data_IF_208500632733
#
_entry.id   IF_208500632733
#
_cell.length_a   1.000
_cell.length_b   1.000
_cell.length_c   1.000
_cell.angle_alpha   90.00
_cell.angle_beta   90.00
_cell.angle_gamma   90.00
#
_symmetry.space_group_name_H-M   'P 1'
#
loop_
_entity.id
_entity.type
_entity.pdbx_description
1 polymer ?
#
# COMPACT_ATOMS: atom_id res chain seq x y z
N UNK A 1 8.35 -25.99 -6.63
CA UNK A 1 8.01 -24.52 -6.48
C UNK A 1 7.63 -23.91 -5.49
N UNK A 2 8.45 -23.18 -4.38
CA UNK A 2 8.01 -22.73 -2.85
C UNK A 2 7.06 -21.35 -3.72
N UNK A 3 5.58 -21.31 -3.51
CA UNK A 3 5.03 -20.29 -3.47
C UNK A 3 5.16 -19.18 -1.95
N UNK A 4 5.43 -17.81 -2.80
CA UNK A 4 5.42 -17.05 -1.72
C UNK A 4 3.91 -17.29 -0.72
N UNK A 5 3.86 -17.48 0.02
CA UNK A 5 2.50 -17.46 0.71
C UNK A 5 2.19 -16.12 1.45
N UNK A 6 1.66 -15.03 1.01
CA UNK A 6 1.32 -13.65 0.98
C UNK A 6 -0.32 -13.85 1.65
N UNK A 7 -0.31 -14.76 2.47
CA UNK A 7 -1.82 -14.58 3.41
C UNK A 7 -2.14 -13.22 3.76
N UNK A 8 -3.48 -13.37 3.28
CA UNK A 8 -4.19 -11.94 3.56
C UNK A 8 -5.35 -12.97 4.73
N UNK A 9 -5.22 -12.41 5.58
CA UNK A 9 -6.11 -12.34 6.85
C UNK A 9 -6.79 -10.98 6.48
N UNK A 10 -8.38 -11.69 6.87
CA UNK A 10 -9.85 -10.85 6.83
C UNK A 10 -9.63 -9.98 7.68
N UNK A 11 -9.91 -8.67 7.90
CA UNK A 11 -10.17 -8.04 9.26
C UNK A 11 -11.66 -7.12 8.99
N UNK A 12 -12.66 -7.15 9.75
CA UNK A 12 -13.82 -6.60 9.42
C UNK A 12 -13.97 -5.40 9.54
N UNK A 13 -14.33 -4.26 8.28
CA UNK A 13 -14.37 -3.03 8.52
C UNK A 13 -16.05 -2.38 8.35
N UNK A 14 -16.89 -1.97 8.73
CA UNK A 14 -15.80 -0.98 10.15
C UNK A 14 -15.48 -1.83 11.73
N UNK A 15 -14.89 -1.70 12.42
CA UNK A 15 -14.52 -2.97 13.29
C UNK A 15 -15.99 -2.31 14.37
N UNK A 16 -15.72 -3.82 14.92
CA UNK A 16 -17.15 -3.92 15.62
C UNK A 16 -16.88 -3.77 17.10
N UNK A 17 -15.30 -4.16 17.30
CA UNK A 17 -14.93 -3.71 18.89
C UNK A 17 -13.72 -2.51 18.55
N UNK A 18 -13.38 -1.80 19.48
CA UNK A 18 -11.70 -1.44 19.12
C UNK A 18 -11.71 -0.92 18.10
N UNK A 19 -10.49 -0.78 17.63
CA UNK A 19 -10.23 0.39 16.54
C UNK A 19 -9.24 -0.38 15.27
N UNK A 20 -9.83 -0.26 14.10
CA UNK A 20 -8.43 -0.74 13.29
C UNK A 20 -7.48 0.92 12.52
N UNK A 21 -6.42 0.33 11.78
CA UNK A 21 -5.46 1.38 11.13
C UNK A 21 -5.89 0.99 9.48
N UNK A 22 -6.41 1.93 9.01
CA UNK A 22 -6.29 2.24 7.41
C UNK A 22 -5.57 3.39 7.24
N UNK A 23 -5.08 3.34 5.93
CA UNK A 23 -4.30 4.43 4.93
C UNK A 23 -5.11 5.00 4.19
N UNK A 24 -4.78 6.38 4.15
CA UNK A 24 -5.75 7.01 3.10
C UNK A 24 -4.68 7.52 2.04
N UNK A 25 -5.11 7.68 0.71
CA UNK A 25 -4.12 7.43 -0.42
C UNK A 25 -4.90 8.61 -0.99
N UNK A 26 -4.76 9.75 -1.28
CA UNK A 26 -5.41 10.65 -2.58
C UNK A 26 -4.98 9.90 -4.16
N UNK A 27 -5.76 9.19 -4.96
CA UNK A 27 -4.92 9.17 -6.27
C UNK A 27 -5.79 9.66 -7.56
N UNK A 28 -5.26 9.94 -8.36
CA UNK A 28 -5.78 10.30 -9.77
C UNK A 28 -6.94 9.60 -9.85
N UNK A 29 -6.99 8.12 -10.51
CA UNK A 29 -7.74 7.58 -11.00
C UNK A 29 -8.50 6.25 -9.69
N UNK A 30 -9.24 5.85 -9.06
CA UNK A 30 -9.24 5.04 -7.84
C UNK A 30 -9.43 3.57 -8.84
N UNK A 31 -9.84 3.32 -10.01
CA UNK A 31 -10.12 2.08 -10.30
C UNK A 31 -8.63 1.93 -10.73
N UNK A 32 -7.87 2.32 -11.19
CA UNK A 32 -6.54 2.27 -11.76
C UNK A 32 -5.74 1.46 -10.45
N UNK A 33 -6.15 2.99 -9.00
CA UNK A 33 -4.95 2.09 -7.99
C UNK A 33 -5.40 1.09 -7.52
N UNK A 34 -6.96 1.18 -7.11
CA UNK A 34 -7.74 -0.40 -6.76
C UNK A 34 -6.79 -1.66 -7.67
N UNK A 35 -6.96 -1.64 -8.92
CA UNK A 35 -6.30 -2.67 -9.54
C UNK A 35 -4.94 -2.86 -9.42
N UNK A 36 -4.32 -1.82 -9.40
CA UNK A 36 -3.17 -1.82 -8.82
C UNK A 36 -2.58 -2.88 -7.55
N UNK A 37 -3.46 -2.54 -6.97
CA UNK A 37 -3.53 -3.60 -5.46
C UNK A 37 -3.85 -4.69 -5.33
N UNK A 38 -4.92 -4.71 -6.17
CA UNK A 38 -5.10 -6.34 -6.66
C UNK A 38 -4.37 -6.92 -7.40
N UNK A 39 -3.73 -6.77 -7.91
CA UNK A 39 -2.97 -7.71 -9.49
C UNK A 39 -1.81 -7.50 -8.35
N UNK A 40 -0.76 -6.65 -7.67
CA UNK A 40 0.38 -6.53 -7.44
C UNK A 40 0.94 -7.49 -6.33
N UNK A 41 -0.41 -7.57 -5.41
CA UNK A 41 -0.34 -7.72 -3.85
C UNK A 41 -1.35 -8.56 -3.00
N UNK A 42 -2.42 -9.15 -4.43
CA UNK A 42 -3.53 -9.89 -3.88
C UNK A 42 -4.25 -8.92 -3.18
N UNK A 43 -4.73 -7.56 -3.02
CA UNK A 43 -5.46 -6.97 -2.04
C UNK A 43 -6.92 -7.45 -2.91
N UNK A 44 -7.60 -7.37 -1.52
CA UNK A 44 -9.36 -7.44 -2.21
C UNK A 44 -10.23 -6.37 -2.24
N UNK A 45 -10.83 -5.88 -3.73
CA UNK A 45 -11.83 -5.06 -3.28
C UNK A 45 -12.50 -4.76 -2.64
N UNK A 46 -12.77 -4.11 -1.66
CA UNK A 46 -14.36 -4.06 -1.01
C UNK A 46 -15.40 -3.10 -1.45
N UNK A 47 -14.76 -1.94 -2.25
CA UNK A 47 -15.76 -0.79 -2.98
C UNK A 47 -14.62 -0.01 -4.31
N UNK A 48 -15.52 0.53 -5.09
CA UNK A 48 -15.20 0.97 -6.03
C UNK A 48 -15.36 2.57 -5.83
N UNK A 49 -15.91 3.02 -4.70
CA UNK A 49 -16.44 4.24 -4.87
C UNK A 49 -17.74 4.49 -5.56
N UNK A 50 -17.93 5.56 -6.19
CA UNK A 50 -19.15 5.66 -6.84
C UNK A 50 -19.21 7.01 -7.20
N UNK A 51 -20.43 7.13 -7.84
CA UNK A 51 -20.65 8.69 -8.26
C UNK A 51 -20.71 10.36 -7.76
N UNK A 52 -21.30 9.83 -6.41
CA UNK A 52 -21.36 10.44 -4.92
C UNK A 52 -20.09 10.88 -4.38
N UNK A 53 -18.87 10.61 -4.83
CA UNK A 53 -17.66 10.72 -4.22
C UNK A 53 -17.25 9.89 -3.21
N UNK A 54 -17.86 8.69 -2.94
CA UNK A 54 -17.18 7.88 -2.18
C UNK A 54 -15.85 7.39 -2.23
N UNK A 55 -14.90 6.76 -1.67
CA UNK A 55 -13.69 6.19 -1.71
C UNK A 55 -13.90 5.03 -2.11
N UNK A 56 -12.42 4.69 -2.88
CA UNK A 56 -12.47 2.75 -3.08
C UNK A 56 -11.87 2.27 -1.76
N UNK A 57 -12.07 1.18 -1.18
CA UNK A 57 -11.20 0.36 -0.04
C UNK A 57 -11.00 -0.72 -0.87
N UNK A 58 -9.48 -1.04 -0.51
CA UNK A 58 -9.35 -1.97 -0.56
C UNK A 58 -8.37 -3.03 0.17
N UNK A 59 -8.51 -4.17 0.86
CA UNK A 59 -8.02 -4.84 2.06
C UNK A 59 -6.77 -5.20 1.45
N UNK A 60 -5.30 -5.23 2.02
CA UNK A 60 -4.25 -5.66 2.05
C UNK A 60 -3.43 -5.97 3.22
N UNK A 61 -3.24 -7.29 2.87
CA UNK A 61 -2.75 -8.24 4.74
C UNK A 61 -3.29 -7.35 5.81
N UNK A 62 -2.92 -6.91 6.36
CA UNK A 62 -3.83 -6.78 7.53
C UNK A 62 -3.94 -5.26 7.89
N UNK A 63 -4.00 -4.61 6.54
CA UNK A 63 -4.31 -3.13 7.20
C UNK A 63 -5.13 -2.80 5.51
N UNK A 64 -5.91 -1.31 5.54
CA UNK A 64 -7.05 -1.15 4.75
C UNK A 64 -6.35 0.11 3.52
N UNK A 65 -6.58 -0.04 2.34
CA UNK A 65 -6.88 1.52 1.84
C UNK A 65 -7.94 2.03 1.59
N UNK A 66 -7.95 3.09 1.59
CA UNK A 66 -8.60 4.06 1.21
C UNK A 66 -8.63 5.10 0.31
N UNK A 67 -8.67 4.93 -0.77
CA UNK A 67 -8.52 5.80 -1.71
C UNK A 67 -9.44 6.37 -2.55
N UNK A 68 -9.12 7.85 -2.65
CA UNK A 68 -10.02 8.57 -3.36
C UNK A 68 -9.44 9.72 -4.01
N UNK A 69 -10.49 10.83 -4.98
CA UNK A 69 -8.97 12.05 -5.79
C UNK A 69 -8.98 12.75 -4.69
N UNK A 70 -7.94 13.83 -5.23
CA UNK A 70 -8.17 14.78 -4.62
C UNK A 70 -8.79 15.81 -4.71
N UNK A 71 -8.70 17.09 -3.97
CA UNK A 71 -9.48 17.81 -3.91
C UNK A 71 -9.38 19.17 -2.94
N UNK A 72 -10.14 20.12 -2.75
CA UNK A 72 -9.68 21.31 -2.03
C UNK A 72 -10.06 21.21 -0.43
N UNK A 73 -10.16 21.97 0.38
CA UNK A 73 -11.05 21.94 1.38
C UNK A 73 -12.23 21.87 1.78
N UNK A 74 -12.87 20.70 2.80
CA UNK A 74 -14.31 20.44 3.02
C UNK A 74 -14.13 21.20 4.45
N UNK A 75 -15.52 20.81 5.10
CA UNK A 75 -16.27 21.29 6.16
C UNK A 75 -15.39 20.62 7.11
N UNK A 76 -15.03 19.39 6.77
CA UNK A 76 -14.66 18.51 8.35
C UNK A 76 -12.77 18.79 7.90
N UNK A 77 -12.25 19.54 7.00
CA UNK A 77 -10.74 19.80 6.80
C UNK A 77 -10.79 20.79 6.19
N UNK A 78 -11.01 22.08 7.02
CA UNK A 78 -10.94 23.46 6.41
C UNK A 78 -9.97 24.12 5.88
N UNK A 79 -8.38 23.25 6.19
CA UNK A 79 -7.75 23.99 6.05
C UNK A 79 -6.57 23.41 4.66
N UNK A 80 -6.62 21.80 4.19
CA UNK A 80 -6.28 21.08 3.81
C UNK A 80 -6.52 20.69 2.72
N UNK A 81 -5.84 20.65 1.63
CA UNK A 81 -5.87 20.12 0.04
C UNK A 81 -5.15 19.06 0.32
N UNK A 82 -6.18 18.09 -0.68
CA UNK A 82 -5.68 16.81 -0.66
C UNK A 82 -5.55 16.30 -2.03
N UNK A 83 -3.94 16.47 -2.79
CA UNK A 83 -3.31 15.98 -3.65
C UNK A 83 -2.70 14.54 -3.92
N UNK A 84 -2.34 14.51 -5.23
CA UNK A 84 -1.39 13.43 -5.54
C UNK A 84 0.21 14.22 -5.03
N UNK A 85 1.11 13.10 -5.14
CA UNK A 85 2.43 13.25 -4.73
C UNK A 85 2.76 14.51 -5.96
N UNK A 86 3.23 16.05 -5.82
CA UNK A 86 3.74 16.52 -6.76
C UNK A 86 4.75 16.77 -7.08
N UNK A 87 5.78 15.53 -6.20
CA UNK A 87 6.79 15.32 -6.27
C UNK A 87 7.26 14.07 -6.11
N UNK A 88 7.38 12.91 -5.98
CA UNK A 88 7.28 11.53 -6.38
C UNK A 88 8.74 10.98 -5.57
N UNK A 89 9.59 11.91 -5.82
CA UNK A 89 10.92 11.72 -5.41
C UNK A 89 11.01 12.48 -4.37
N UNK A 90 10.55 13.12 -3.73
CA UNK A 90 10.19 13.88 -2.08
C UNK A 90 9.26 13.35 -1.38
N UNK A 91 9.58 12.62 -0.62
CA UNK A 91 8.01 12.04 0.21
C UNK A 91 8.72 12.42 1.86
N UNK A 92 7.49 12.43 2.61
CA UNK A 92 7.60 12.51 3.74
C UNK A 92 6.92 11.43 4.33
N UNK A 93 6.53 10.32 4.19
CA UNK A 93 5.82 9.11 4.71
C UNK A 93 6.00 7.95 3.55
N UNK A 94 5.98 6.93 3.64
CA UNK A 94 5.49 5.92 2.81
C UNK A 94 5.09 4.88 3.33
N UNK A 95 3.98 3.43 2.84
CA UNK A 95 3.98 2.28 3.44
C UNK A 95 5.00 1.61 3.62
N UNK A 96 4.65 0.62 5.01
CA UNK A 96 5.81 -0.64 4.31
C UNK A 96 5.21 -1.31 4.81
N UNK A 97 5.70 -2.44 3.83
CA UNK A 97 5.38 -3.86 3.97
C UNK A 97 6.42 -4.85 4.21
N UNK A 98 6.18 -5.57 5.43
CA UNK A 98 7.40 -6.22 6.08
C UNK A 98 6.73 -7.70 5.77
N UNK A 99 8.02 -8.43 4.98
CA UNK A 99 7.60 -9.97 4.31
C UNK A 99 8.33 -11.09 5.04
N UNK A 100 8.46 -11.97 4.90
CA UNK A 100 9.12 -13.38 5.28
C UNK A 100 10.15 -13.81 4.07
N UNK A 101 10.08 -13.18 3.07
CA UNK A 101 11.14 -13.65 2.15
C UNK A 101 10.87 -12.68 0.72
N UNK A 102 11.56 -11.42 0.93
CA UNK A 102 11.91 -10.53 0.15
C UNK A 102 12.30 -11.01 -1.21
N UNK A 103 13.22 -11.88 -1.73
CA UNK A 103 13.23 -12.15 -2.76
C UNK A 103 12.01 -12.56 -3.74
N UNK A 104 11.58 -13.37 -3.26
CA UNK A 104 10.61 -13.92 -3.74
C UNK A 104 9.46 -13.19 -4.13
N UNK A 105 8.86 -11.85 -2.61
CA UNK A 105 7.52 -11.28 -3.08
C UNK A 105 8.57 -10.27 -4.54
N UNK A 106 9.47 -9.84 -4.38
CA UNK A 106 10.30 -9.37 -5.33
C UNK A 106 9.89 -10.27 -6.71
N UNK A 107 10.33 -11.12 -6.72
CA UNK A 107 10.15 -11.70 -8.60
C UNK A 107 8.53 -11.83 -8.86
N UNK A 108 8.14 -12.19 -7.68
CA UNK A 108 6.02 -12.43 -7.80
C UNK A 108 5.70 -10.99 -8.11
N UNK A 109 5.88 -10.01 -7.17
CA UNK A 109 5.25 -8.56 -7.33
C UNK A 109 5.60 -7.80 -8.99
N UNK A 110 7.09 -7.92 -9.16
CA UNK A 110 7.61 -7.52 -10.29
C UNK A 110 7.04 -8.59 -11.28
N UNK A 111 6.83 -9.50 -11.11
CA UNK A 111 6.22 -10.27 -13.07
C UNK A 111 4.78 -10.12 -12.61
N UNK A 112 3.89 -9.32 -12.41
CA UNK A 112 2.83 -9.12 -11.81
C UNK A 112 2.73 -6.92 -11.98
N UNK A 113 4.12 -6.49 -12.35
CA UNK A 113 4.22 -5.24 -13.31
C UNK A 113 4.34 -4.32 -12.39
N UNK A 114 4.56 -4.61 -10.97
CA UNK A 114 4.87 -3.93 -10.42
C UNK A 114 6.80 -3.08 -10.65
N UNK A 115 6.71 -1.80 -10.68
CA UNK A 115 7.73 -1.03 -10.93
C UNK A 115 8.46 -1.06 -9.90
N UNK A 116 10.03 -1.20 -9.64
CA UNK A 116 11.22 -1.69 -8.38
C UNK A 116 11.58 -0.53 -8.93
N UNK A 117 11.62 0.73 -7.60
CA UNK A 117 13.38 1.37 -7.94
C UNK A 117 14.39 0.86 -8.14
N UNK A 118 14.49 0.15 -7.29
CA UNK A 118 15.46 -0.95 -7.00
C UNK A 118 15.24 -2.46 -6.42
N UNK A 119 16.03 -3.31 -7.34
CA UNK A 119 16.02 -4.74 -6.21
C UNK A 119 15.98 -4.72 -5.14
N UNK A 120 16.19 -5.76 -4.37
CA UNK A 120 16.61 -6.18 -2.72
C UNK A 120 18.07 -5.79 -2.65
N UNK A 121 18.59 -4.78 -1.65
CA UNK A 121 19.27 -4.72 -1.08
C UNK A 121 19.54 -4.58 0.61
N UNK A 122 20.43 -4.95 0.97
CA UNK A 122 20.88 -4.93 2.51
C UNK A 122 21.22 -3.78 3.02
N UNK A 123 20.78 -3.00 4.43
CA UNK A 123 20.96 -2.25 4.99
C UNK A 123 20.12 -2.17 6.62
N UNK A 124 21.07 -2.03 7.13
CA UNK A 124 21.03 -2.07 8.78
C UNK A 124 20.21 -2.82 9.53
N UNK A 125 20.37 -4.55 9.02
CA UNK A 125 19.81 -5.35 9.69
C UNK A 125 19.08 -6.12 9.10
N UNK A 126 18.58 -5.14 7.77
CA UNK A 126 17.36 -5.87 6.90
C UNK A 126 17.69 -5.83 5.60
N UNK A 127 17.06 -6.66 4.83
CA UNK A 127 16.67 -6.14 3.40
C UNK A 127 15.44 -5.69 2.76
N UNK A 128 16.01 -4.68 1.92
CA UNK A 128 14.80 -3.46 1.10
C UNK A 128 14.99 -3.88 0.16
N UNK A 129 13.51 -3.27 -0.54
CA UNK A 129 13.34 -2.46 -1.84
C UNK A 129 12.35 -1.58 -1.70
N UNK A 130 11.99 -0.54 -3.09
CA UNK A 130 10.64 0.11 -2.74
C UNK A 130 9.82 -0.27 -4.24
N UNK A 131 8.63 -0.15 -3.94
CA UNK A 131 7.89 0.00 -5.03
C UNK A 131 7.37 1.48 -5.40
N UNK A 132 6.66 1.67 -6.75
CA UNK A 132 6.43 3.01 -6.60
C UNK A 132 4.89 2.51 -7.31
N UNK A 133 3.87 3.33 -6.60
CA UNK A 133 2.37 2.84 -7.53
C UNK A 133 1.59 3.82 -7.98
N UNK A 134 1.03 3.83 -8.80
CA UNK A 134 0.30 4.71 -10.45
C UNK A 134 0.53 6.30 -10.16
N UNK A 135 0.77 6.36 -8.93
CA UNK A 135 0.89 7.65 -8.59
C UNK A 135 2.19 8.28 -8.25
N UNK A 136 2.61 7.27 -8.03
CA UNK A 136 4.20 7.68 -7.95
C UNK A 136 4.74 7.24 -5.97
N UNK A 137 4.01 6.85 -5.10
CA UNK A 137 3.37 6.70 -4.11
C UNK A 137 5.05 5.58 -3.60
N UNK A 138 5.69 5.92 -3.02
CA UNK A 138 6.64 4.74 -2.72
C UNK A 138 6.05 3.87 -1.24
N UNK A 139 6.04 2.37 -1.79
CA UNK A 139 5.98 1.56 -0.85
C UNK A 139 7.23 0.71 -0.71
N UNK A 140 7.51 0.64 0.68
CA UNK A 140 8.97 0.21 1.09
C UNK A 140 8.61 -1.44 1.18
N UNK A 141 9.33 -2.44 0.83
CA UNK A 141 9.44 -4.10 1.29
C UNK A 141 10.51 -4.00 1.89
N UNK A 142 10.58 -4.76 3.15
CA UNK A 142 11.43 -5.06 3.93
C UNK A 142 11.13 -6.39 4.48
N UNK A 143 12.68 -6.92 4.72
CA UNK A 143 12.63 -8.46 5.35
C UNK A 143 13.97 -7.87 6.71
N UNK A 144 13.17 -8.47 7.88
CA UNK A 144 14.28 -8.04 8.85
C UNK A 144 15.29 -9.92 8.82
N UNK A 145 16.52 -9.10 9.29
CA UNK A 145 17.82 -10.42 9.19
C UNK A 145 17.26 -11.24 9.98
N UNK A 146 17.43 -12.44 10.23
CA UNK A 146 17.47 -13.83 11.23
C UNK A 146 17.96 -13.15 12.67
N UNK A 147 17.60 -13.82 13.35
CA UNK A 147 17.73 -13.11 14.91
C UNK A 147 17.77 -12.30 15.39
N UNK A 148 16.93 -11.25 14.41
CA UNK A 148 16.40 -9.70 15.19
C UNK A 148 14.84 -9.63 15.44
N UNK A 149 15.13 -9.59 16.55
CA UNK A 149 13.68 -9.41 17.35
C UNK A 149 13.06 -7.95 17.48
N UNK A 150 11.74 -7.78 17.69
CA UNK A 150 11.05 -6.43 18.28
C UNK A 150 9.99 -6.73 19.21
N UNK A 151 10.61 -6.47 20.30
CA UNK A 151 9.76 -6.48 21.45
C UNK A 151 9.01 -8.04 22.06
#
# INVERSE_FOLDING_TARGET
MNQVQVEQKSYQMPPQDGFTVAHFLTVADIERSARFYETVFGGRILSRGDSSGAPGYIQIANTWLIVNVGGGPTPDKPSVTLSVPPDPDSVSSFMNIRVADIQACYELWRSRGAEFITEPKDKYGETRCYIRDPDGYIIEVGQSKPGVAYG
#
